data_IF_354757808875
#
_entry.id   IF_354757808875
#
_cell.length_a   1.000
_cell.length_b   1.000
_cell.length_c   1.000
_cell.angle_alpha   90.00
_cell.angle_beta   90.00
_cell.angle_gamma   90.00
#
_symmetry.space_group_name_H-M   'P 1'
#
loop_
_entity.id
_entity.type
_entity.pdbx_description
1 polymer ?
#
# COMPACT_ATOMS: atom_id res chain seq x y z
N UNK A 1 -0.48 -10.18 5.13
CA UNK A 1 0.75 -10.31 5.77
C UNK A 1 1.11 -9.78 7.16
N UNK A 2 0.48 -8.45 7.82
CA UNK A 2 0.99 -8.68 9.09
C UNK A 2 -0.20 -9.26 10.04
N UNK A 3 -1.18 -9.96 9.74
CA UNK A 3 -2.26 -11.01 10.36
C UNK A 3 -1.47 -12.04 10.56
N UNK A 4 -0.76 -13.00 9.34
CA UNK A 4 -0.20 -14.21 9.36
C UNK A 4 0.77 -14.27 10.06
N UNK A 5 1.56 -12.92 10.16
CA UNK A 5 3.08 -12.45 11.22
C UNK A 5 2.81 -12.86 12.53
N UNK A 6 1.01 -12.22 12.65
CA UNK A 6 0.74 -11.91 13.97
C UNK A 6 0.15 -13.64 14.66
N UNK A 7 -0.38 -14.40 13.38
CA UNK A 7 -0.54 -15.89 14.06
C UNK A 7 0.78 -16.63 13.61
N UNK A 8 2.00 -16.04 13.88
CA UNK A 8 2.71 -17.06 13.66
C UNK A 8 3.29 -18.07 12.17
N UNK A 9 2.24 -17.67 11.47
CA UNK A 9 2.76 -18.37 10.10
C UNK A 9 3.67 -18.11 9.05
N UNK A 10 3.83 -16.41 8.90
CA UNK A 10 5.14 -15.96 8.48
C UNK A 10 5.73 -15.26 9.63
N UNK A 11 7.47 -15.25 8.93
CA UNK A 11 8.04 -13.88 9.60
C UNK A 11 8.54 -13.59 8.76
N UNK A 12 8.93 -11.62 9.30
CA UNK A 12 9.21 -10.73 8.22
C UNK A 12 10.98 -11.35 7.62
N UNK A 13 11.49 -12.10 8.40
CA UNK A 13 12.86 -12.35 7.65
C UNK A 13 12.95 -13.68 7.59
N UNK A 14 11.84 -14.21 7.04
CA UNK A 14 11.84 -15.55 6.17
C UNK A 14 12.19 -14.64 4.63
N UNK A 15 12.82 -15.94 3.80
CA UNK A 15 12.59 -15.91 2.32
C UNK A 15 11.94 -15.87 1.70
N UNK A 16 11.53 -15.00 0.59
CA UNK A 16 10.49 -15.04 0.04
C UNK A 16 10.17 -16.52 -1.16
N UNK A 17 11.83 -16.97 -1.08
CA UNK A 17 11.43 -18.62 -1.83
C UNK A 17 11.14 -19.57 -0.78
N UNK A 18 11.36 -19.51 0.63
CA UNK A 18 10.09 -20.31 0.86
C UNK A 18 8.91 -20.38 0.97
N UNK A 19 8.59 -19.46 0.47
CA UNK A 19 6.79 -19.77 0.26
C UNK A 19 6.62 -19.69 -1.17
N UNK A 20 7.65 -19.43 -1.97
CA UNK A 20 8.01 -19.59 -3.65
C UNK A 20 8.94 -19.98 -4.01
N UNK A 21 9.31 -21.14 -3.81
CA UNK A 21 10.40 -21.23 -4.62
C UNK A 21 10.89 -21.02 -6.08
N UNK A 22 10.32 -21.03 -6.98
CA UNK A 22 10.81 -20.02 -8.13
C UNK A 22 11.49 -19.30 -8.16
N UNK A 23 10.49 -18.07 -7.36
CA UNK A 23 11.34 -16.80 -6.83
C UNK A 23 13.03 -16.90 -6.53
N UNK A 24 13.42 -17.83 -6.41
CA UNK A 24 14.47 -17.85 -6.04
C UNK A 24 15.80 -17.08 -7.09
N UNK A 25 15.59 -17.87 -8.38
CA UNK A 25 15.97 -17.16 -9.66
C UNK A 25 16.52 -15.94 -9.75
N UNK A 26 18.22 -15.51 -10.41
CA UNK A 26 18.71 -14.17 -10.76
C UNK A 26 19.05 -14.18 -9.20
N UNK A 27 19.70 -15.12 -8.42
CA UNK A 27 19.94 -14.61 -7.17
C UNK A 27 19.38 -13.79 -5.70
N UNK A 28 18.16 -14.56 -6.18
CA UNK A 28 16.65 -13.82 -5.33
C UNK A 28 16.36 -14.35 -4.23
N UNK A 29 16.84 -15.60 -3.66
CA UNK A 29 17.52 -16.81 -2.79
C UNK A 29 17.49 -15.39 -1.04
N UNK A 30 17.88 -14.53 -1.74
CA UNK A 30 18.32 -13.49 -0.38
C UNK A 30 17.33 -12.37 -0.30
N UNK A 31 16.12 -12.68 -1.01
CA UNK A 31 15.23 -11.22 -1.09
C UNK A 31 14.43 -11.79 0.44
N UNK A 32 14.17 -11.46 1.67
CA UNK A 32 13.16 -11.16 2.31
C UNK A 32 11.80 -10.40 2.53
N UNK A 33 10.88 -11.05 2.89
CA UNK A 33 9.53 -10.34 3.01
C UNK A 33 9.73 -8.93 3.70
N UNK A 34 10.29 -8.70 4.43
CA UNK A 34 10.76 -7.68 5.24
C UNK A 34 11.42 -6.77 3.89
N UNK A 35 12.12 -6.87 2.96
CA UNK A 35 12.58 -6.23 1.52
C UNK A 35 11.78 -5.72 1.15
N UNK A 36 10.37 -6.51 0.41
CA UNK A 36 9.09 -6.37 0.02
C UNK A 36 8.74 -5.66 1.03
N UNK A 37 8.30 -5.57 1.76
CA UNK A 37 7.42 -4.17 2.67
C UNK A 37 8.15 -2.90 3.22
N UNK A 38 9.46 -3.03 3.10
CA UNK A 38 10.27 -1.69 3.29
C UNK A 38 10.48 -1.12 1.53
N UNK A 39 10.09 -1.34 0.22
CA UNK A 39 11.02 -0.94 -0.86
C UNK A 39 12.38 -1.41 -0.88
N UNK A 40 13.11 -2.39 -0.52
CA UNK A 40 14.67 -2.83 -0.59
C UNK A 40 14.57 -3.80 -1.46
N UNK A 41 13.88 -4.27 -2.03
CA UNK A 41 13.96 -5.72 -2.26
C UNK A 41 14.94 -5.80 -4.33
N UNK A 42 14.66 -4.62 -4.29
CA UNK A 42 15.69 -4.03 -6.02
C UNK A 42 14.16 -4.46 -6.95
N UNK A 43 12.94 -4.76 -7.16
CA UNK A 43 12.08 -5.56 -7.86
C UNK A 43 10.83 -4.43 -8.26
N UNK A 44 11.68 -3.29 -8.79
CA UNK A 44 10.79 -2.00 -8.72
C UNK A 44 10.45 -1.44 -10.52
N UNK A 45 10.45 -2.47 -11.40
CA UNK A 45 10.13 -2.37 -12.36
C UNK A 45 10.19 -1.40 -13.29
N UNK A 46 11.69 -1.14 -12.96
CA UNK A 46 12.27 -0.57 -14.36
C UNK A 46 11.89 -0.89 -15.69
N UNK A 47 11.95 -2.56 -15.55
CA UNK A 47 11.29 -3.07 -17.07
C UNK A 47 9.65 -3.39 -16.76
N UNK A 48 9.39 -3.45 -18.18
CA UNK A 48 7.80 -3.49 -18.13
C UNK A 48 7.37 -5.35 -18.94
N UNK A 49 6.53 -5.72 -18.00
CA UNK A 49 6.15 -6.91 -18.58
C UNK A 49 4.85 -6.34 -20.30
N UNK A 50 4.97 -7.41 -20.57
CA UNK A 50 4.37 -6.77 -22.54
C UNK A 50 2.93 -7.08 -21.86
N UNK A 51 2.34 -6.28 -22.01
CA UNK A 51 0.90 -5.76 -22.55
C UNK A 51 -0.14 -6.77 -22.12
N UNK A 52 -0.49 -7.86 -22.69
CA UNK A 52 -0.64 -9.26 -22.88
C UNK A 52 -0.30 -10.67 -21.80
N UNK A 53 0.58 -9.68 -21.15
CA UNK A 53 0.83 -11.07 -20.05
C UNK A 53 0.40 -10.34 -18.26
N UNK A 54 -0.52 -9.30 -18.58
CA UNK A 54 -1.11 -8.87 -17.55
C UNK A 54 -2.21 -9.51 -17.01
N UNK A 55 -2.62 -10.36 -18.15
CA UNK A 55 -4.07 -10.75 -17.94
C UNK A 55 -4.48 -12.25 -17.20
N UNK A 56 -3.04 -12.13 -16.82
CA UNK A 56 -3.00 -13.66 -16.24
C UNK A 56 -1.78 -13.90 -14.59
N UNK A 57 -2.31 -13.90 -13.64
CA UNK A 57 -1.41 -13.72 -12.32
C UNK A 57 -0.67 -14.88 -12.48
N UNK A 58 -0.62 -15.75 -13.15
CA UNK A 58 0.70 -17.02 -13.12
C UNK A 58 1.83 -16.28 -14.77
N UNK A 59 1.21 -15.82 -15.15
CA UNK A 59 2.57 -14.80 -16.35
C UNK A 59 2.82 -14.21 -15.26
N UNK A 60 2.20 -13.29 -14.34
CA UNK A 60 2.55 -11.93 -13.61
C UNK A 60 3.86 -12.93 -12.68
N UNK A 61 3.31 -13.86 -12.22
CA UNK A 61 3.95 -14.94 -11.32
C UNK A 61 5.80 -15.07 -11.74
N UNK A 62 5.76 -16.01 -13.37
CA UNK A 62 6.17 -16.24 -13.74
C UNK A 62 7.33 -15.65 -14.16
N UNK A 63 6.99 -13.88 -15.02
CA UNK A 63 7.59 -12.82 -15.32
C UNK A 63 8.49 -12.53 -13.74
N UNK A 64 8.00 -12.40 -12.63
CA UNK A 64 8.42 -11.90 -11.50
C UNK A 64 9.61 -13.14 -10.66
N UNK A 65 9.01 -14.03 -11.41
CA UNK A 65 10.01 -15.48 -11.33
C UNK A 65 12.04 -15.23 -11.93
N UNK A 66 11.53 -14.58 -13.18
CA UNK A 66 12.62 -14.68 -14.06
C UNK A 66 12.74 -13.10 -14.25
N UNK A 67 12.44 -12.42 -13.32
CA UNK A 67 13.07 -10.66 -12.63
C UNK A 67 14.60 -10.86 -12.26
N UNK A 68 15.78 -9.85 -12.81
CA UNK A 68 16.71 -10.09 -11.96
C UNK A 68 16.62 -8.20 -11.41
N UNK A 69 16.93 -8.67 -10.00
CA UNK A 69 16.76 -7.17 -9.36
C UNK A 69 17.83 -6.04 -9.84
N UNK A 70 16.73 -5.25 -9.68
CA UNK A 70 17.82 -3.74 -10.37
C UNK A 70 18.71 -3.30 -8.59
N UNK A 71 19.02 -4.23 -7.91
CA UNK A 71 19.97 -3.51 -6.40
C UNK A 71 20.01 -4.75 -5.98
N UNK A 72 20.69 -4.73 -4.87
CA UNK A 72 21.52 -5.81 -4.32
C UNK A 72 20.28 -5.40 -2.93
N UNK A 73 19.27 -6.91 -2.30
CA UNK A 73 18.38 -6.50 -1.53
C UNK A 73 18.95 -6.05 0.03
N UNK A 74 18.08 -4.97 0.23
CA UNK A 74 18.05 -4.32 1.58
C UNK A 74 19.01 -2.93 1.27
N UNK A 75 19.46 -2.68 0.00
CA UNK A 75 20.63 -1.64 -0.03
C UNK A 75 20.01 -0.16 -0.76
N UNK A 76 18.86 -0.77 -1.52
CA UNK A 76 18.78 0.74 -2.20
C UNK A 76 17.22 0.73 -2.06
N UNK A 77 16.45 1.61 -1.42
CA UNK A 77 14.78 1.87 -1.59
C UNK A 77 14.20 2.75 -3.12
N UNK A 78 13.88 1.85 -3.36
CA UNK A 78 12.79 2.16 -5.00
C UNK A 78 11.17 1.54 -4.29
N UNK A 79 10.27 2.51 -5.15
CA UNK A 79 9.02 2.25 -4.57
C UNK A 79 8.50 1.62 -5.38
N UNK A 80 7.61 0.24 -4.77
CA UNK A 80 7.68 -0.80 -5.92
C UNK A 80 6.05 -0.50 -6.42
N UNK A 81 6.01 0.23 -6.89
CA UNK A 81 4.34 0.56 -7.38
C UNK A 81 3.31 -0.77 -7.56
N UNK A 82 3.49 -1.56 -8.26
CA UNK A 82 2.51 -2.56 -8.58
C UNK A 82 3.37 -3.78 -8.08
N UNK A 83 4.45 -4.19 -8.06
CA UNK A 83 5.43 -5.23 -7.86
C UNK A 83 4.96 -6.36 -6.26
N UNK A 84 5.14 -4.36 -5.28
CA UNK A 84 4.51 -4.82 -4.16
C UNK A 84 3.35 -5.67 -3.95
N UNK A 85 2.19 -5.64 -4.23
CA UNK A 85 0.89 -6.18 -4.34
C UNK A 85 1.28 -7.45 -4.63
N UNK A 86 1.85 -7.32 -6.10
CA UNK A 86 2.06 -8.84 -6.62
C UNK A 86 2.71 -9.79 -5.90
N UNK A 87 3.76 -9.81 -5.55
CA UNK A 87 4.46 -10.56 -4.76
C UNK A 87 3.80 -11.21 -3.18
N UNK A 88 3.54 -9.92 -2.93
CA UNK A 88 2.37 -10.23 -1.53
C UNK A 88 1.32 -11.21 -1.46
N UNK A 89 0.81 -10.85 -2.70
CA UNK A 89 -0.48 -11.34 -2.89
C UNK A 89 -0.29 -12.60 -3.51
N UNK A 90 0.88 -13.38 -4.19
CA UNK A 90 1.10 -14.65 -4.41
C UNK A 90 2.05 -14.91 -3.23
N UNK A 91 2.67 -14.44 -2.11
CA UNK A 91 2.99 -15.14 -0.85
C UNK A 91 1.33 -15.48 0.01
N UNK A 92 0.75 -14.21 0.03
CA UNK A 92 -0.20 -14.87 0.63
C UNK A 92 -1.30 -16.21 0.10
N UNK A 93 -1.35 -16.26 -0.78
CA UNK A 93 -2.18 -17.23 -1.84
C UNK A 93 -1.06 -18.43 -1.35
N UNK A 94 -0.24 -18.06 -1.82
CA UNK A 94 0.61 -19.58 -1.52
C UNK A 94 0.78 -20.36 0.04
N UNK A 95 0.57 -19.28 0.99
CA UNK A 95 0.75 -20.00 2.12
C UNK A 95 -1.09 -20.29 2.69
N UNK A 96 -1.84 -20.21 1.96
CA UNK A 96 -3.13 -20.12 2.71
C UNK A 96 -4.27 -21.11 1.79
N UNK A 97 -4.07 -21.35 0.20
CA UNK A 97 -4.37 -21.60 -0.30
C UNK A 97 -5.84 -21.16 -0.83
N UNK A 98 -6.11 -19.77 -0.44
CA UNK A 98 -7.23 -18.78 -0.82
C UNK A 98 -7.15 -17.65 -1.75
N UNK A 99 -7.58 -16.87 -2.38
CA UNK A 99 -7.29 -16.21 -3.05
C UNK A 99 -6.91 -14.94 -2.13
N UNK A 100 -6.09 -13.71 -2.82
CA UNK A 100 -5.96 -12.65 -2.03
C UNK A 100 -7.31 -11.62 -1.28
N UNK A 101 -8.09 -11.92 -1.78
CA UNK A 101 -9.13 -11.00 -1.76
C UNK A 101 -10.25 -12.06 -0.62
N UNK A 102 -10.21 -12.86 -0.38
CA UNK A 102 -10.97 -14.11 0.85
C UNK A 102 -9.65 -13.80 1.89
N UNK A 103 -8.71 -13.73 1.35
CA UNK A 103 -7.36 -13.70 2.43
C UNK A 103 -7.99 -12.38 3.31
N UNK A 104 -7.87 -11.40 2.66
CA UNK A 104 -8.67 -9.77 2.63
C UNK A 104 -9.14 -9.84 3.59
N UNK A 105 -10.51 -10.20 2.95
CA UNK A 105 -12.05 -10.46 3.71
C UNK A 105 -11.75 -11.15 4.96
N UNK A 106 -11.29 -12.19 5.25
CA UNK A 106 -11.60 -12.98 6.72
C UNK A 106 -10.28 -12.45 7.75
N UNK A 107 -9.25 -12.10 6.73
CA UNK A 107 -8.04 -11.79 8.10
C UNK A 107 -8.28 -10.64 7.93
N UNK A 108 -8.73 -9.14 7.37
CA UNK A 108 -8.52 -7.55 7.39
C UNK A 108 -10.25 -7.24 7.67
N UNK A 109 -11.01 -7.63 6.57
CA UNK A 109 -12.68 -6.85 6.44
C UNK A 109 -13.27 -7.25 8.41
N UNK A 110 -13.73 -8.90 8.02
CA UNK A 110 -14.49 -9.04 9.36
C UNK A 110 -13.82 -8.58 10.17
N UNK A 111 -12.86 -8.78 10.90
CA UNK A 111 -12.31 -8.41 12.30
C UNK A 111 -12.08 -7.42 12.87
N UNK A 112 -11.90 -6.21 11.44
CA UNK A 112 -12.42 -5.08 11.92
C UNK A 112 -13.87 -4.12 10.96
N UNK A 113 -14.75 -4.67 10.87
CA UNK A 113 -15.65 -4.67 10.43
C UNK A 113 -15.53 -3.76 9.23
N UNK A 114 -15.22 -4.03 8.18
CA UNK A 114 -14.98 -2.81 6.67
C UNK A 114 -15.89 -3.76 6.03
N UNK A 115 -16.88 -2.75 5.91
CA UNK A 115 -18.22 -3.22 4.94
C UNK A 115 -18.26 -2.32 3.60
N UNK A 116 -17.68 -1.96 3.28
CA UNK A 116 -17.98 -1.10 2.12
C UNK A 116 -15.91 -0.86 1.33
N UNK A 117 -15.01 -1.70 1.93
CA UNK A 117 -13.43 -1.59 1.57
C UNK A 117 -13.44 -3.27 0.75
N UNK A 118 -12.96 -3.31 0.00
CA UNK A 118 -13.10 -4.58 -1.35
C UNK A 118 -11.96 -4.25 -2.20
N UNK A 119 -11.18 -5.58 -2.67
CA UNK A 119 -10.41 -5.36 -4.20
C UNK A 119 -11.83 -6.05 -5.35
N UNK A 120 -12.28 -5.50 -6.74
CA UNK A 120 -13.23 -5.24 -7.30
C UNK A 120 -12.91 -7.12 -7.61
N UNK A 121 -14.01 -7.82 -7.51
CA UNK A 121 -14.72 -9.29 -7.77
C UNK A 121 -15.69 -9.54 -7.94
N UNK A 122 -15.97 -9.64 -9.58
CA UNK A 122 -17.45 -9.79 -10.11
C UNK A 122 -18.56 -8.10 -9.99
N UNK A 123 -18.95 -7.98 -11.22
CA UNK A 123 -20.01 -6.87 -11.04
C UNK A 123 -21.18 -7.18 -9.93
N UNK A 124 -20.99 -6.98 -8.86
CA UNK A 124 -22.05 -6.78 -8.09
C UNK A 124 -22.70 -5.64 -8.25
N UNK A 125 -24.37 -5.95 -8.68
CA UNK A 125 -25.44 -5.39 -9.20
C UNK A 125 -25.85 -4.28 -7.78
N UNK A 126 -25.08 -3.87 -6.96
CA UNK A 126 -25.60 -3.10 -5.85
C UNK A 126 -24.00 -1.98 -5.72
N UNK A 127 -23.64 -1.37 -6.32
CA UNK A 127 -22.88 -0.37 -6.26
C UNK A 127 -23.16 0.75 -5.42
N UNK A 128 -22.53 1.00 -4.12
CA UNK A 128 -23.30 1.79 -3.76
C UNK A 128 -21.70 3.26 -3.51
N UNK A 129 -21.10 2.94 -4.16
CA UNK A 129 -19.68 3.69 -3.70
C UNK A 129 -19.51 4.64 -5.46
N UNK A 130 -19.05 5.66 -5.38
CA UNK A 130 -18.61 6.75 -6.61
C UNK A 130 -17.45 5.73 -7.14
N UNK A 131 -17.14 4.76 -8.13
CA UNK A 131 -16.54 4.59 -9.03
C UNK A 131 -15.97 5.31 -10.12
N UNK A 132 -16.74 5.96 -10.38
CA UNK A 132 -16.45 7.18 -11.43
C UNK A 132 -15.39 8.22 -11.10
N UNK A 133 -13.91 8.08 -11.86
CA UNK A 133 -13.09 9.47 -11.67
C UNK A 133 -13.44 10.27 -12.81
N UNK A 134 -13.24 11.53 -12.08
CA UNK A 134 -13.40 13.00 -12.92
C UNK A 134 -12.21 13.55 -12.92
N UNK A 135 -11.75 14.06 -14.11
CA UNK A 135 -10.10 14.63 -14.07
C UNK A 135 -10.47 16.32 -14.22
N UNK A 136 -10.03 16.97 -13.79
CA UNK A 136 -9.55 18.24 -13.68
C UNK A 136 -9.10 18.92 -14.81
N UNK A 137 -9.25 20.03 -15.40
CA UNK A 137 -8.31 20.56 -16.82
C UNK A 137 -6.61 20.47 -16.16
N UNK A 138 -6.50 20.81 -15.19
CA UNK A 138 -5.18 20.85 -14.33
C UNK A 138 -4.14 19.76 -14.52
N UNK A 139 -5.28 18.16 -14.83
CA UNK A 139 -4.66 16.93 -14.08
C UNK A 139 -3.45 16.46 -15.66
N UNK A 140 -2.46 16.66 -15.41
CA UNK A 140 -1.48 16.04 -16.85
C UNK A 140 -1.41 15.00 -17.02
N UNK A 141 -2.49 13.63 -15.98
CA UNK A 141 -2.12 12.34 -16.69
C UNK A 141 -2.83 12.17 -17.89
N UNK A 142 -1.94 12.02 -18.77
CA UNK A 142 -2.87 11.91 -19.88
C UNK A 142 -3.36 10.81 -20.09
N UNK A 143 -2.67 9.44 -19.61
CA UNK A 143 -3.22 8.29 -19.69
C UNK A 143 -2.85 7.41 -18.26
N UNK A 144 -3.87 6.93 -17.54
CA UNK A 144 -3.64 6.03 -17.10
C UNK A 144 -3.09 4.79 -17.27
N UNK A 145 -2.04 4.33 -16.22
CA UNK A 145 -1.15 3.88 -16.82
C UNK A 145 -1.28 2.65 -17.09
N UNK A 146 -0.60 2.64 -18.42
CA UNK A 146 -0.59 1.06 -19.54
C UNK A 146 -1.02 0.28 -18.58
N UNK A 147 -0.29 -0.61 -17.32
CA UNK A 147 -0.18 -1.29 -16.61
C UNK A 147 -1.83 -1.62 -16.00
N UNK A 148 -2.14 -0.15 -14.88
CA UNK A 148 -3.59 -0.06 -14.49
C UNK A 148 -4.85 -0.36 -15.47
N UNK A 149 -4.81 0.06 -17.08
CA UNK A 149 -5.66 -0.63 -17.77
C UNK A 149 -5.56 -1.59 -18.20
N UNK A 150 -4.73 -2.24 -18.47
CA UNK A 150 -4.33 -3.64 -18.92
C UNK A 150 -5.09 -4.78 -17.58
N UNK A 151 -4.26 -4.18 -17.06
CA UNK A 151 -5.09 -5.03 -15.31
C UNK A 151 -6.48 -5.13 -15.15
N UNK A 152 -6.90 -3.40 -15.82
CA UNK A 152 -8.86 -3.51 -15.36
C UNK A 152 -9.47 -3.93 -16.71
N UNK A 153 -9.40 -3.84 -17.76
CA UNK A 153 -9.45 -5.01 -18.87
C UNK A 153 -9.59 -6.80 -18.54
N UNK A 154 -8.62 -6.77 -18.06
CA UNK A 154 -8.06 -7.95 -18.05
C UNK A 154 -8.81 -8.93 -16.62
N UNK A 155 -9.49 -7.46 -15.83
CA UNK A 155 -10.56 -8.00 -14.56
C UNK A 155 -9.75 -9.05 -13.46
N UNK A 156 -8.05 -8.22 -13.89
CA UNK A 156 -7.10 -8.86 -12.44
C UNK A 156 -6.69 -8.00 -11.59
N UNK A 157 -6.94 -8.05 -10.51
CA UNK A 157 -6.97 -7.18 -9.08
C UNK A 157 -5.56 -7.37 -8.62
N UNK A 158 -5.39 -5.47 -8.94
CA UNK A 158 -3.89 -4.50 -8.54
C UNK A 158 -4.06 -4.56 -6.86
N UNK A 159 -3.42 -5.45 -6.18
CA UNK A 159 -3.55 -5.26 -4.17
C UNK A 159 -2.53 -3.73 -4.35
N UNK A 160 -1.93 -3.45 -5.22
CA UNK A 160 -1.11 -1.89 -4.41
C UNK A 160 -2.38 -1.20 -5.15
N UNK A 161 -3.23 -0.83 -6.02
CA UNK A 161 -3.57 0.57 -6.33
C UNK A 161 -5.48 -0.06 -6.81
N UNK A 162 -6.29 -0.97 -6.80
CA UNK A 162 -7.35 -1.57 -7.15
C UNK A 162 -8.25 -1.30 -6.14
N UNK A 163 -7.89 -1.38 -4.82
CA UNK A 163 -8.85 -1.09 -3.55
C UNK A 163 -9.89 -0.02 -3.34
N UNK A 164 -11.14 -0.51 -3.33
CA UNK A 164 -12.07 0.17 -3.33
C UNK A 164 -12.45 0.50 -1.90
N UNK A 165 -12.90 1.49 -1.40
CA UNK A 165 -12.97 2.07 -0.18
C UNK A 165 -14.02 3.36 0.41
N UNK A 166 -15.20 3.45 1.34
CA UNK A 166 -15.13 4.67 1.89
C UNK A 166 -14.42 5.54 3.18
N UNK A 167 -14.51 6.70 3.62
CA UNK A 167 -13.91 6.99 4.47
C UNK A 167 -14.16 6.50 5.70
N UNK A 168 -14.95 5.94 6.55
CA UNK A 168 -15.42 5.39 7.50
C UNK A 168 -14.64 4.16 7.76
N UNK A 169 -14.44 3.35 6.86
CA UNK A 169 -13.75 1.82 6.86
C UNK A 169 -12.22 2.25 7.15
N UNK A 170 -11.73 2.53 5.80
CA UNK A 170 -10.51 3.26 5.65
C UNK A 170 -9.99 3.98 7.36
N UNK A 171 -10.60 4.91 7.56
CA UNK A 171 -10.50 5.85 9.45
C UNK A 171 -10.34 4.31 9.84
N UNK A 172 -11.41 3.36 10.20
CA UNK A 172 -11.48 2.62 11.04
C UNK A 172 -9.84 2.07 10.85
N UNK A 173 -9.64 1.44 9.82
CA UNK A 173 -8.52 0.86 9.27
C UNK A 173 -7.38 1.34 10.59
N UNK A 174 -7.13 2.47 9.75
CA UNK A 174 -6.07 3.55 10.07
C UNK A 174 -5.97 3.44 11.71
N UNK A 175 -6.94 3.66 12.12
CA UNK A 175 -7.16 3.76 13.87
C UNK A 175 -6.96 2.48 14.26
N UNK A 176 -7.40 1.38 13.64
CA UNK A 176 -6.86 -0.46 14.15
C UNK A 176 -5.40 -0.55 14.39
N UNK A 177 -4.42 -0.25 13.32
CA UNK A 177 -3.42 -0.41 13.34
C UNK A 177 -2.79 0.21 14.84
N UNK A 178 -2.93 1.56 15.72
CA UNK A 178 -2.70 1.74 16.68
C UNK A 178 -3.74 0.98 17.91
N UNK A 179 -4.77 1.07 17.86
CA UNK A 179 -5.97 0.99 19.06
C UNK A 179 -6.23 -0.34 18.93
N UNK A 180 -6.72 -1.01 17.38
CA UNK A 180 -7.18 -2.50 18.09
C UNK A 180 -6.43 -3.33 19.10
N UNK A 181 -7.00 -4.04 19.81
CA UNK A 181 -6.50 -4.76 20.93
C UNK A 181 -7.22 -6.27 20.30
N UNK A 182 -8.04 -6.49 19.26
CA UNK A 182 -8.35 -7.80 18.71
C UNK A 182 -8.06 -8.35 17.35
N UNK A 183 -7.36 -7.30 17.06
CA UNK A 183 -7.13 -7.53 15.34
C UNK A 183 -5.35 -8.20 15.55
N UNK A 184 -4.59 -6.82 16.19
CA UNK A 184 -2.85 -7.74 16.03
C UNK A 184 -2.41 -7.44 17.52
N UNK A 185 -1.72 -8.06 17.73
CA UNK A 185 -1.22 -8.42 18.98
C UNK A 185 -0.11 -6.67 19.33
N UNK A 186 -0.02 -6.57 20.52
CA UNK A 186 0.70 -5.35 20.78
C UNK A 186 2.30 -5.23 20.05
N UNK A 187 2.99 -6.69 20.33
CA UNK A 187 4.21 -7.12 19.57
C UNK A 187 3.89 -6.99 18.19
N UNK A 188 3.44 -7.24 17.41
CA UNK A 188 3.09 -7.07 15.96
C UNK A 188 2.88 -5.52 15.31
N UNK A 189 2.25 -4.87 16.34
CA UNK A 189 1.81 -3.45 15.76
C UNK A 189 3.13 -2.73 16.65
N UNK A 190 3.46 -3.00 17.51
CA UNK A 190 5.26 -1.84 18.02
C UNK A 190 6.19 -2.25 16.81
N UNK A 191 6.31 -3.66 16.28
CA UNK A 191 7.19 -3.96 15.45
C UNK A 191 7.08 -3.31 13.56
N UNK A 192 5.57 -3.86 13.16
CA UNK A 192 5.36 -3.33 12.03
C UNK A 192 5.45 -1.66 11.82
N UNK A 193 4.98 -1.33 13.18
CA UNK A 193 4.83 0.97 12.97
C UNK A 193 6.59 1.35 13.92
N UNK A 194 7.54 0.14 13.71
CA UNK A 194 8.71 0.89 13.62
C UNK A 194 9.55 1.61 12.44
N UNK A 195 10.09 2.18 12.37
CA UNK A 195 10.92 2.35 11.26
C UNK A 195 12.52 1.84 11.18
N UNK A 196 12.05 1.49 9.97
CA UNK A 196 12.78 -0.34 9.73
C UNK A 196 14.53 0.22 8.62
N UNK A 197 13.92 1.16 7.50
CA UNK A 197 14.76 1.71 6.60
C UNK A 197 14.09 2.99 6.53
N UNK A 198 15.62 3.84 6.10
CA UNK A 198 15.39 5.46 6.03
C UNK A 198 16.64 5.74 4.74
N UNK A 199 16.00 6.23 3.90
CA UNK A 199 16.85 6.86 2.70
C UNK A 199 16.02 7.31 1.71
N UNK A 200 17.07 8.05 0.45
CA UNK A 200 16.34 8.45 -0.50
C UNK A 200 15.72 7.20 -1.28
N UNK A 201 14.35 7.73 -1.81
CA UNK A 201 13.23 6.86 -2.64
C UNK A 201 13.96 7.09 -4.11
N UNK A 202 14.67 6.23 -4.81
CA UNK A 202 14.79 6.16 -6.09
C UNK A 202 14.14 6.53 -7.17
N UNK A 203 12.71 5.95 -7.00
CA UNK A 203 11.63 5.78 -7.75
C UNK A 203 10.58 6.65 -7.19
N UNK A 204 10.29 7.33 -6.40
CA UNK A 204 9.24 8.66 -5.81
C UNK A 204 10.00 9.82 -5.72
N UNK A 205 10.38 10.27 -6.88
CA UNK A 205 11.37 11.81 -7.16
C UNK A 205 12.37 12.30 -6.32
N UNK A 206 13.34 10.88 -6.14
CA UNK A 206 14.22 11.07 -5.18
C UNK A 206 14.31 11.65 -3.38
N UNK A 207 12.73 11.41 -2.93
CA UNK A 207 12.42 11.69 -1.74
C UNK A 207 13.12 11.31 -0.79
N UNK A 208 13.20 11.67 0.50
CA UNK A 208 13.91 11.03 1.57
C UNK A 208 12.36 10.38 2.04
N UNK A 209 12.38 8.84 2.81
CA UNK A 209 11.63 8.06 2.90
C UNK A 209 11.51 7.54 4.41
N UNK A 210 11.05 7.66 4.74
CA UNK A 210 11.17 6.39 6.52
C UNK A 210 10.14 5.66 6.52
N UNK A 211 10.65 4.46 6.35
CA UNK A 211 9.72 3.44 6.19
C UNK A 211 9.32 2.03 7.17
N UNK A 212 8.48 1.81 7.94
CA UNK A 212 7.81 0.80 8.46
C UNK A 212 7.66 -0.80 7.43
N UNK A 213 6.85 -1.63 8.33
CA UNK A 213 7.06 -2.50 7.15
C UNK A 213 5.30 -2.84 6.61
N UNK A 214 5.45 -2.21 5.32
CA UNK A 214 4.40 -1.91 4.44
C UNK A 214 3.87 -0.28 4.80
N UNK A 215 4.57 0.74 5.72
CA UNK A 215 4.10 1.66 6.19
C UNK A 215 5.20 2.41 5.57
N UNK A 216 4.17 3.87 5.91
CA UNK A 216 5.23 5.25 5.39
C UNK A 216 4.91 5.81 6.11
N UNK A 217 6.14 6.75 7.11
CA UNK A 217 5.86 7.47 7.89
C UNK A 217 6.10 8.81 7.19
N UNK A 218 5.71 9.57 8.10
CA UNK A 218 5.73 11.00 7.74
C UNK A 218 7.05 11.71 7.42
N UNK A 219 7.46 11.76 6.13
CA UNK A 219 8.60 12.90 6.14
C UNK A 219 8.82 13.76 5.04
N UNK A 220 9.40 14.59 4.33
CA UNK A 220 9.17 15.92 4.00
C UNK A 220 8.59 15.28 2.64
N UNK A 221 7.97 14.48 1.86
CA UNK A 221 6.85 13.81 1.24
C UNK A 221 5.77 15.01 1.40
N UNK A 222 5.42 15.62 0.47
CA UNK A 222 4.56 16.75 0.43
C UNK A 222 3.39 16.20 0.32
N UNK A 223 3.07 14.76 0.18
CA UNK A 223 1.67 14.27 0.13
C UNK A 223 1.55 14.08 1.91
N UNK A 224 2.78 13.66 2.84
CA UNK A 224 3.18 13.59 4.10
C UNK A 224 3.58 14.98 4.81
N UNK A 225 3.31 16.14 4.17
CA UNK A 225 3.29 17.20 5.51
C UNK A 225 2.40 17.47 5.94
N UNK A 226 1.60 16.53 5.43
CA UNK A 226 -0.10 16.93 6.04
C UNK A 226 -0.04 16.45 7.49
N UNK A 227 0.69 15.41 7.71
CA UNK A 227 1.22 14.65 8.93
C UNK A 227 3.05 15.51 9.19
N UNK A 228 2.69 15.84 10.70
CA UNK A 228 3.92 16.84 11.19
C UNK A 228 5.24 15.94 10.62
N UNK A 229 6.44 16.42 9.89
CA UNK A 229 7.65 15.81 9.74
C UNK A 229 8.40 15.58 11.29
N UNK A 230 7.83 16.48 11.87
CA UNK A 230 8.30 15.72 13.55
C UNK A 230 7.65 15.00 14.23
N UNK A 231 6.63 14.26 13.47
CA UNK A 231 5.74 13.11 14.90
C UNK A 231 5.87 12.22 13.85
N UNK A 232 5.76 10.82 14.58
CA UNK A 232 6.21 9.37 13.77
C UNK A 232 4.63 8.89 13.43
N UNK A 233 3.57 10.01 12.95
CA UNK A 233 2.17 9.59 12.24
C UNK A 233 3.03 8.64 10.97
N UNK A 234 2.05 8.09 10.04
CA UNK A 234 2.20 7.36 9.34
C UNK A 234 1.06 7.30 8.41
N UNK A 235 1.09 6.64 7.20
CA UNK A 235 -0.22 6.84 6.12
C UNK A 235 0.17 6.76 4.75
N UNK A 236 -0.63 6.69 3.76
CA UNK A 236 -0.19 6.31 2.24
C UNK A 236 -1.15 7.06 1.54
N UNK A 237 -0.64 7.93 0.22
CA UNK A 237 -1.36 8.50 -0.40
C UNK A 237 -1.88 7.52 -1.59
N UNK A 238 -3.03 7.86 -2.52
CA UNK A 238 -3.03 7.09 -3.46
C UNK A 238 -2.96 8.31 -4.58
N UNK A 239 -3.37 7.73 -6.23
CA UNK A 239 -2.73 8.64 -7.07
C UNK A 239 -3.99 9.81 -7.35
N UNK A 240 -3.04 11.02 -6.59
CA UNK A 240 -3.60 12.22 -7.02
C UNK A 240 -5.08 12.16 -6.30
N UNK A 241 -5.75 11.33 -5.63
CA UNK A 241 -7.63 11.30 -5.11
C UNK A 241 -7.51 10.60 -4.24
N UNK A 242 -6.59 10.26 -3.14
CA UNK A 242 -7.00 9.79 -1.23
C UNK A 242 -5.24 9.76 -0.72
N UNK A 243 -5.81 9.67 0.54
CA UNK A 243 -5.06 10.00 1.29
C UNK A 243 -5.70 9.39 2.42
N UNK A 244 -4.70 8.27 3.88
CA UNK A 244 -5.15 7.72 4.76
C UNK A 244 -3.82 8.21 5.67
N UNK A 245 -4.01 8.80 6.59
CA UNK A 245 -2.88 8.24 8.07
C UNK A 245 -3.34 8.42 9.35
N UNK A 246 -2.45 8.13 10.16
CA UNK A 246 -2.73 8.00 11.47
C UNK A 246 -1.74 8.62 12.43
N UNK A 247 -1.74 9.51 13.37
CA UNK A 247 -0.85 10.21 14.55
C UNK A 247 -0.85 9.20 15.69
N UNK A 248 -0.03 8.25 16.17
CA UNK A 248 0.23 7.72 17.56
C UNK A 248 0.09 8.69 18.67
N UNK A 249 0.32 9.92 18.50
CA UNK A 249 0.84 10.76 19.65
C UNK A 249 -1.02 11.29 20.07
N UNK A 250 -1.48 11.87 18.95
CA UNK A 250 -1.98 12.22 19.36
C UNK A 250 -3.87 11.42 18.93
N UNK A 251 -3.91 10.18 18.94
CA UNK A 251 -4.81 9.40 19.17
C UNK A 251 -5.77 9.51 17.70
N UNK A 252 -5.09 10.32 16.70
CA UNK A 252 -5.78 10.87 15.66
C UNK A 252 -5.83 9.96 14.45
N UNK A 253 -6.55 9.35 13.56
CA UNK A 253 -6.87 8.74 12.36
C UNK A 253 -7.90 10.03 11.56
N UNK A 254 -6.90 9.39 10.19
CA UNK A 254 -8.23 10.54 8.91
C UNK A 254 -7.58 9.92 7.32
N UNK A 255 -9.17 9.55 6.99
CA UNK A 255 -8.83 9.30 5.39
C UNK A 255 -9.69 10.33 4.73
N UNK A 256 -9.18 11.11 3.49
CA UNK A 256 -9.68 11.21 2.74
C UNK A 256 -9.68 10.82 1.42
N UNK A 257 -11.14 10.70 0.56
CA UNK A 257 -11.11 9.90 -0.75
C UNK A 257 -11.97 11.20 -1.18
N UNK A 258 -11.68 11.49 -2.72
CA UNK A 258 -12.99 12.07 -3.67
C UNK A 258 -12.30 11.29 -4.80
N UNK A 259 -12.94 11.36 -6.10
CA UNK A 259 -13.08 11.20 -6.71
C UNK A 259 -12.45 12.10 -8.14
N UNK A 260 -11.80 13.17 -8.23
CA UNK A 260 -11.97 14.44 -8.57
C UNK A 260 -9.81 14.12 -8.63
N UNK A 261 -9.34 13.76 -9.72
CA UNK A 261 -7.92 13.89 -10.34
C UNK A 261 -7.86 15.36 -10.46
N UNK A 262 -6.89 15.96 -9.33
CA UNK A 262 -6.19 17.55 -9.75
C UNK A 262 -4.36 17.38 -10.55
N UNK A 263 -4.16 18.82 -10.55
CA UNK A 263 -2.61 18.02 -10.97
C UNK A 263 -1.95 17.97 -9.78
N UNK A 264 -0.84 17.58 -9.57
CA UNK A 264 0.08 16.94 -8.43
C UNK A 264 0.17 18.03 -7.31
N UNK A 265 0.51 19.43 -7.75
CA UNK A 265 0.51 20.55 -6.89
C UNK A 265 -0.97 20.95 -5.83
N UNK A 266 -2.10 20.87 -6.91
CA UNK A 266 -3.16 21.71 -6.60
C UNK A 266 -3.64 20.20 -5.52
N UNK A 267 -3.43 18.70 -5.75
CA UNK A 267 -3.88 17.81 -4.86
C UNK A 267 -2.66 17.77 -3.34
N UNK A 268 -1.58 17.94 -3.65
CA UNK A 268 -1.29 18.56 -2.23
C UNK A 268 -1.44 19.39 -1.02
N UNK A 269 -1.31 20.67 -2.18
CA UNK A 269 -2.36 22.11 -1.34
C UNK A 269 -3.55 21.49 -0.67
N UNK A 270 -4.47 21.14 -1.80
CA UNK A 270 -5.89 20.67 -0.58
C UNK A 270 -5.57 19.10 0.11
N UNK A 271 -4.71 18.48 -0.05
CA UNK A 271 -4.59 17.40 1.17
C UNK A 271 -3.79 18.21 2.32
N UNK A 272 -2.83 18.89 2.27
CA UNK A 272 -2.31 20.22 3.43
C UNK A 272 -3.33 20.99 4.18
N UNK A 273 -4.38 21.49 3.41
CA UNK A 273 -5.11 22.50 3.66
C UNK A 273 -5.86 21.60 4.45
N UNK A 274 -6.55 20.67 4.00
CA UNK A 274 -7.52 20.26 4.78
C UNK A 274 -6.89 19.52 6.30
N UNK A 275 -5.81 18.91 6.21
CA UNK A 275 -5.40 17.81 7.50
C UNK A 275 -4.81 19.08 8.48
N UNK A 276 -4.42 20.23 7.65
CA UNK A 276 -3.76 21.30 8.63
C UNK A 276 -5.19 21.66 9.63
N UNK A 277 -6.33 21.89 8.71
CA UNK A 277 -7.61 22.43 9.13
C UNK A 277 -7.98 21.41 10.46
N UNK A 278 -8.44 20.25 10.49
CA UNK A 278 -8.83 19.18 10.99
C UNK A 278 -7.76 19.26 12.30
N UNK A 279 -6.22 19.45 12.32
CA UNK A 279 -5.33 19.44 13.51
C UNK A 279 -5.72 20.67 14.41
N UNK A 280 -5.71 22.00 13.54
CA UNK A 280 -6.03 22.79 14.46
C UNK A 280 -7.58 23.54 15.32
N UNK A 281 -8.32 22.52 14.50
CA UNK A 281 -9.78 22.15 15.02
C UNK A 281 -9.85 21.55 16.55
N UNK A 282 -9.03 20.43 16.24
CA UNK A 282 -8.91 19.56 16.85
C UNK A 282 -7.71 20.17 18.58
N UNK A 283 -6.94 20.67 18.25
CA UNK A 283 -6.26 21.40 19.44
C UNK A 283 -7.16 22.52 20.23
N UNK A 284 -8.05 23.34 19.34
CA UNK A 284 -9.56 24.17 20.49
C UNK A 284 -10.19 23.13 21.05
N UNK A 285 -10.57 21.87 20.67
CA UNK A 285 -11.50 20.96 21.06
C UNK A 285 -10.43 20.15 22.32
N UNK A 286 -8.91 20.41 22.35
CA UNK A 286 -8.66 19.68 23.69
C UNK A 286 -7.44 20.25 24.32
N UNK A 287 -7.92 21.74 24.35
CA UNK A 287 -7.41 22.52 25.16
C UNK A 287 -8.45 23.34 26.16
#
# INVERSE_FOLDING_TARGET
IWKLYDEKILDFNDPVCKYWPEFKKNNKDKILIKHIMTHTSGISLTDSLRDHDYGDLNRIARWLENYTPESTPGKKISYHEVTFGWILGEIVQRITNKSFEENFFEKVCIPLNLKKTYFKMKESKNEELPTNIFKHESCKISNIDKIFRALLINKIPLISGSCISNTQDLTRFYSAIINSKSWLSNKTKKLVTKIHVKGIDYNNRLLFSRLGLGIRFSGNNINERSISSASNGFGHGGLLSCMAWTEPKSNLSIAILNNLLLSHTLNVYRFNLLSHAIKEDLKRIFK
#
